data_IF_417994392161
#
_entry.id   IF_417994392161
#
_cell.length_a   1.000
_cell.length_b   1.000
_cell.length_c   1.000
_cell.angle_alpha   90.00
_cell.angle_beta   90.00
_cell.angle_gamma   90.00
#
_symmetry.space_group_name_H-M   'P 1'
#
loop_
_entity.id
_entity.type
_entity.pdbx_description
1 polymer ?
#
# COMPACT_ATOMS: atom_id res chain seq x y z
N UNK A 1 10.12 6.61 16.75
CA UNK A 1 9.81 4.89 16.39
C UNK A 1 8.43 5.95 15.73
N UNK A 2 8.46 6.32 14.95
CA UNK A 2 6.42 6.68 14.71
C UNK A 2 6.10 6.57 13.13
N UNK A 3 5.34 5.54 12.74
CA UNK A 3 4.62 5.46 12.13
C UNK A 3 3.39 6.24 12.55
N UNK A 4 3.34 7.77 11.82
CA UNK A 4 2.46 8.65 12.41
C UNK A 4 1.07 7.93 11.40
N UNK A 5 -0.21 8.15 12.39
CA UNK A 5 -1.35 7.60 11.96
C UNK A 5 -2.51 9.05 12.30
N UNK A 6 -3.12 8.95 11.35
CA UNK A 6 -3.50 8.55 9.76
C UNK A 6 -2.49 9.17 8.56
N UNK A 7 -2.00 7.80 8.35
CA UNK A 7 -1.37 7.79 6.88
C UNK A 7 -1.77 9.30 5.89
N UNK A 8 -1.22 10.05 4.74
CA UNK A 8 -2.03 10.77 3.88
C UNK A 8 -2.04 10.12 2.52
N UNK A 9 -3.19 9.91 1.73
CA UNK A 9 -3.35 9.60 0.42
C UNK A 9 -2.13 9.42 -0.35
N UNK A 10 -1.28 10.64 -0.32
CA UNK A 10 0.34 10.56 -1.04
C UNK A 10 1.52 9.81 -0.24
N UNK A 11 1.19 9.10 0.68
CA UNK A 11 2.03 8.61 1.58
C UNK A 11 2.45 7.31 0.84
N UNK A 12 3.59 6.64 1.10
CA UNK A 12 4.21 5.75 0.83
C UNK A 12 2.83 4.56 1.19
N UNK A 13 2.83 3.14 0.66
CA UNK A 13 2.15 2.43 0.53
C UNK A 13 2.33 1.43 2.16
N UNK A 14 4.00 1.44 2.27
CA UNK A 14 4.03 0.86 3.84
C UNK A 14 4.43 0.80 4.77
N UNK A 15 3.41 2.81 4.87
CA UNK A 15 2.77 3.13 6.25
C UNK A 15 1.54 2.79 6.39
N UNK A 16 0.91 1.97 5.40
CA UNK A 16 -0.26 0.99 6.00
C UNK A 16 0.13 0.28 7.16
N UNK A 17 -0.92 0.17 7.79
CA UNK A 17 -0.47 -1.28 9.12
C UNK A 17 -0.65 -2.61 8.09
N UNK A 18 -0.12 -3.44 8.89
CA UNK A 18 0.33 -4.75 8.12
C UNK A 18 1.57 -4.48 7.08
N UNK A 19 2.17 -3.59 6.24
CA UNK A 19 2.56 -3.79 4.93
C UNK A 19 4.16 -2.96 6.12
N UNK A 20 5.16 -4.16 5.61
CA UNK A 20 6.43 -3.53 6.33
C UNK A 20 7.37 -3.03 4.81
N UNK A 21 8.36 -2.05 5.37
CA UNK A 21 9.22 -1.28 4.15
C UNK A 21 10.01 -2.69 3.45
N UNK A 22 10.30 -2.38 2.66
CA UNK A 22 10.98 -3.72 1.69
C UNK A 22 10.37 -5.12 1.74
N UNK A 23 8.69 -5.18 2.86
CA UNK A 23 8.41 -6.67 2.91
C UNK A 23 7.80 -7.03 1.40
N UNK A 24 6.87 -8.34 1.61
CA UNK A 24 6.55 -9.18 0.55
C UNK A 24 5.38 -8.44 -0.17
N UNK A 25 5.14 -7.66 0.66
CA UNK A 25 3.35 -6.93 0.41
C UNK A 25 4.03 -5.51 -0.11
N UNK A 26 4.95 -4.93 0.27
CA UNK A 26 5.67 -4.10 0.00
C UNK A 26 6.22 -3.80 -1.85
N UNK A 27 6.83 -5.12 -1.81
CA UNK A 27 7.53 -5.71 -3.02
C UNK A 27 6.39 -5.64 -4.08
N UNK A 28 5.53 -6.63 -3.80
CA UNK A 28 4.57 -6.67 -4.91
C UNK A 28 3.53 -5.93 -4.97
N UNK A 29 3.08 -5.17 -4.17
CA UNK A 29 2.74 -3.68 -4.56
C UNK A 29 3.53 -2.77 -5.38
N UNK A 30 4.92 -2.09 -5.15
CA UNK A 30 5.65 -1.98 -6.06
C UNK A 30 5.80 -2.35 -7.49
N UNK A 31 5.83 -3.55 -7.83
CA UNK A 31 5.60 -4.07 -8.62
C UNK A 31 4.85 -4.04 -9.90
N UNK A 32 3.19 -3.57 -9.12
CA UNK A 32 1.84 -3.34 -9.44
C UNK A 32 1.69 -2.08 -9.90
N UNK A 33 3.35 -1.30 -9.95
CA UNK A 33 2.81 0.60 -9.73
C UNK A 33 2.66 0.84 -8.65
N UNK A 34 2.19 0.40 -7.91
CA UNK A 34 1.57 0.62 -6.75
C UNK A 34 2.23 1.10 -5.38
N UNK A 35 2.72 2.22 -5.24
CA UNK A 35 3.58 2.92 -4.16
C UNK A 35 2.82 3.71 -3.15
N UNK A 36 1.56 4.35 -3.45
CA UNK A 36 0.88 5.16 -2.06
C UNK A 36 -0.43 4.93 -2.08
N UNK A 37 -0.42 4.77 -0.82
CA UNK A 37 -2.02 4.52 -0.10
C UNK A 37 -3.27 4.98 -1.08
N UNK A 38 -2.99 6.14 -1.57
CA UNK A 38 -4.24 6.74 -2.37
C UNK A 38 -4.11 5.48 -4.01
N UNK A 39 -2.93 5.02 -4.16
CA UNK A 39 -3.29 3.71 -5.45
C UNK A 39 -3.95 2.86 -5.16
N UNK A 40 -3.46 2.19 -3.57
CA UNK A 40 -3.59 0.89 -2.97
C UNK A 40 -5.11 0.75 -2.84
N UNK A 41 -5.69 2.07 -2.61
CA UNK A 41 -7.16 2.50 -2.33
C UNK A 41 -7.47 2.52 -3.53
N UNK A 42 -7.96 2.61 -4.56
CA UNK A 42 -7.99 2.77 -5.90
C UNK A 42 -8.45 1.21 -6.03
N UNK A 43 -6.85 1.01 -6.13
CA UNK A 43 -6.95 -0.50 -6.58
C UNK A 43 -8.11 -1.46 -5.87
N UNK A 44 -7.66 -1.38 -4.98
CA UNK A 44 -8.80 -2.31 -4.04
C UNK A 44 -10.54 -2.28 -4.19
N UNK A 45 -10.81 -0.81 -4.46
CA UNK A 45 -12.00 -0.42 -5.12
C UNK A 45 -12.15 -1.04 -6.35
N UNK A 46 -11.42 -0.79 -7.38
CA UNK A 46 -11.71 -0.88 -9.20
C UNK A 46 -11.69 -2.34 -9.27
N UNK A 47 -10.63 -2.79 -8.73
CA UNK A 47 -10.06 -4.43 -9.03
C UNK A 47 -9.51 -4.76 -7.68
N UNK A 48 -10.54 -5.71 -6.94
CA UNK A 48 -9.91 -6.14 -5.49
C UNK A 48 -9.23 -7.82 -5.39
N UNK A 49 -9.73 -8.42 -6.95
CA UNK A 49 -8.89 -9.76 -7.14
C UNK A 49 -7.28 -9.30 -7.00
N UNK A 50 -6.90 -8.06 -7.82
CA UNK A 50 -5.61 -7.55 -8.17
C UNK A 50 -4.64 -7.72 -6.83
N UNK A 51 -5.40 -7.27 -5.43
CA UNK A 51 -4.58 -7.35 -4.20
C UNK A 51 -4.98 -8.62 -3.12
N UNK A 52 -5.85 -9.54 -3.28
CA UNK A 52 -6.39 -10.57 -2.61
C UNK A 52 -5.41 -11.59 -2.68
N UNK A 53 -4.73 -11.98 -3.55
CA UNK A 53 -3.63 -12.88 -4.04
C UNK A 53 -2.30 -12.82 -3.06
#
# INVERSE_FOLDING_TARGET
SEKHYPPKPNSEVWRLEGIAKNGPYHNALTKESIFTVEGFVRQLVMNPEGIRN
#
